data_IF_424255544171
#
_entry.id   IF_424255544171
#
_cell.length_a   1.000
_cell.length_b   1.000
_cell.length_c   1.000
_cell.angle_alpha   90.00
_cell.angle_beta   90.00
_cell.angle_gamma   90.00
#
_symmetry.space_group_name_H-M   'P 1'
#
loop_
_entity.id
_entity.type
_entity.pdbx_description
1 polymer ?
#
# COMPACT_ATOMS: atom_id res chain seq x y z
N UNK A 1 1.42 -26.33 0.87
CA UNK A 1 1.98 -24.94 1.09
C UNK A 1 0.90 -23.66 1.50
N UNK A 2 0.87 -23.55 2.46
CA UNK A 2 -0.52 -22.25 2.95
C UNK A 2 -0.16 -21.17 2.54
N UNK A 3 -0.88 -19.94 1.78
CA UNK A 3 -0.88 -18.78 1.76
C UNK A 3 -1.50 -17.90 3.38
N UNK A 4 -0.96 -17.14 3.51
CA UNK A 4 -0.63 -16.43 4.31
C UNK A 4 -1.37 -15.16 3.89
N UNK A 5 -2.69 -14.63 4.74
CA UNK A 5 -3.11 -13.40 4.82
C UNK A 5 -3.35 -12.39 5.55
N UNK A 6 -3.56 -11.50 5.74
CA UNK A 6 -3.53 -10.31 7.15
C UNK A 6 -4.37 -8.97 6.46
N UNK A 7 -5.24 -8.55 6.72
CA UNK A 7 -6.41 -8.01 6.56
C UNK A 7 -6.06 -6.79 7.61
N UNK A 8 -6.20 -5.76 7.46
CA UNK A 8 -6.32 -4.13 8.24
C UNK A 8 -7.76 -3.21 8.12
N UNK A 9 -8.20 -2.69 8.81
CA UNK A 9 -9.00 -1.56 8.71
C UNK A 9 -8.69 -0.27 9.80
N UNK A 10 -7.99 0.73 9.06
CA UNK A 10 -7.07 1.62 9.61
C UNK A 10 -8.11 3.02 9.58
N UNK A 11 -8.32 3.52 10.97
CA UNK A 11 -8.25 5.12 10.46
C UNK A 11 -7.73 5.75 9.33
N UNK A 12 -8.01 6.95 8.36
CA UNK A 12 -7.24 7.75 7.78
C UNK A 12 -6.54 8.66 8.41
N UNK A 13 -5.59 8.42 9.12
CA UNK A 13 -4.87 8.87 10.02
C UNK A 13 -3.47 8.62 9.86
N UNK A 14 -2.65 9.97 10.40
CA UNK A 14 -1.13 9.97 9.39
C UNK A 14 -0.90 8.57 10.65
N UNK A 15 -1.08 8.53 12.05
CA UNK A 15 -0.66 7.25 12.68
C UNK A 15 -0.64 6.30 12.19
N UNK A 16 -1.41 5.78 11.45
CA UNK A 16 -1.90 4.45 10.63
C UNK A 16 -0.50 4.15 10.12
N UNK A 17 -0.15 4.89 9.44
CA UNK A 17 1.27 4.56 8.57
C UNK A 17 2.00 3.69 9.41
N UNK A 18 2.53 4.16 10.90
CA UNK A 18 3.56 3.32 11.21
C UNK A 18 2.89 1.84 11.71
N UNK A 19 1.42 2.27 11.76
CA UNK A 19 0.64 1.01 12.14
C UNK A 19 0.81 -0.27 11.19
N UNK A 20 0.42 -0.11 10.15
CA UNK A 20 0.52 -0.98 9.30
C UNK A 20 1.58 -1.34 8.86
N UNK A 21 3.12 -0.51 8.80
CA UNK A 21 4.28 -0.88 7.84
C UNK A 21 4.69 -1.73 9.61
N UNK A 22 4.29 -1.46 10.89
CA UNK A 22 4.52 -3.04 11.64
C UNK A 22 4.01 -4.31 12.05
N UNK A 23 2.64 -3.86 11.43
CA UNK A 23 1.81 -5.14 11.15
C UNK A 23 2.47 -5.85 10.21
N UNK A 24 2.37 -5.69 9.21
CA UNK A 24 2.51 -6.07 8.29
C UNK A 24 4.07 -6.61 8.34
N UNK A 25 5.10 -6.00 8.82
CA UNK A 25 6.69 -6.21 8.53
C UNK A 25 6.39 -7.30 9.77
N UNK A 26 5.88 -7.39 10.76
CA UNK A 26 6.31 -8.10 11.99
C UNK A 26 5.30 -9.74 10.99
N UNK A 27 4.31 -9.53 10.47
CA UNK A 27 4.03 -10.62 10.26
C UNK A 27 4.61 -11.76 9.58
N UNK A 28 5.41 -10.69 8.51
CA UNK A 28 5.91 -11.51 7.06
C UNK A 28 7.42 -11.66 7.56
N UNK A 29 8.09 -10.73 8.53
CA UNK A 29 10.01 -11.24 9.03
C UNK A 29 10.53 -12.65 8.93
N UNK A 30 9.09 -13.50 9.58
CA UNK A 30 10.06 -14.67 9.63
C UNK A 30 10.30 -15.44 8.44
N UNK A 31 9.67 -15.00 6.86
CA UNK A 31 9.67 -15.25 5.59
C UNK A 31 10.34 -14.71 4.83
N UNK A 32 10.40 -13.53 4.92
CA UNK A 32 11.57 -12.33 4.20
C UNK A 32 12.60 -12.10 4.80
N UNK A 33 13.61 -11.75 4.09
CA UNK A 33 15.05 -11.66 4.36
C UNK A 33 15.00 -9.87 4.73
N UNK A 34 15.94 -9.50 5.10
CA UNK A 34 16.24 -7.97 5.57
C UNK A 34 15.82 -7.16 4.52
N UNK A 35 16.59 -7.35 3.54
CA UNK A 35 16.26 -6.36 2.41
C UNK A 35 15.02 -5.99 1.99
N UNK A 36 14.24 -7.28 2.05
CA UNK A 36 13.22 -7.61 1.46
C UNK A 36 12.09 -6.46 2.03
N UNK A 37 12.44 -6.88 3.33
CA UNK A 37 11.64 -6.60 4.48
C UNK A 37 11.56 -5.01 4.50
N UNK A 38 12.90 -4.72 4.41
CA UNK A 38 13.29 -2.83 4.47
C UNK A 38 11.97 -2.33 3.22
N UNK A 39 12.61 -2.95 1.82
CA UNK A 39 11.45 -2.62 0.89
C UNK A 39 10.03 -2.53 1.01
N UNK A 40 9.58 -4.41 1.96
CA UNK A 40 8.08 -4.18 2.00
C UNK A 40 7.72 -2.67 2.99
N UNK A 41 8.44 -2.60 4.25
CA UNK A 41 8.40 -1.20 4.81
C UNK A 41 8.18 0.01 4.35
N UNK A 42 9.29 0.42 3.21
CA UNK A 42 8.65 1.48 2.81
C UNK A 42 7.62 1.97 1.74
N UNK A 43 7.36 1.01 0.87
CA UNK A 43 6.60 0.56 0.00
C UNK A 43 4.62 0.71 1.04
N UNK A 44 4.84 -0.20 1.60
CA UNK A 44 3.61 0.02 3.08
C UNK A 44 3.70 1.54 3.10
N UNK A 45 4.73 2.01 3.64
CA UNK A 45 4.32 3.60 4.10
C UNK A 45 3.80 4.40 3.08
N UNK A 46 4.03 4.44 2.10
CA UNK A 46 4.12 5.15 0.53
C UNK A 46 2.42 4.96 0.48
N UNK A 47 2.28 3.45 0.41
CA UNK A 47 0.96 3.51 0.03
C UNK A 47 -0.17 3.48 1.09
N UNK A 48 -0.03 3.45 2.02
CA UNK A 48 -0.81 4.10 3.47
C UNK A 48 -0.80 5.73 3.28
N UNK A 49 0.87 6.39 3.49
CA UNK A 49 0.19 7.64 3.35
C UNK A 49 -0.50 8.44 2.61
N UNK A 50 -0.39 7.93 1.04
CA UNK A 50 -0.86 7.94 -0.24
C UNK A 50 -2.52 7.90 0.25
N UNK A 51 -2.94 6.51 0.86
CA UNK A 51 -4.31 7.07 1.01
C UNK A 51 -4.78 7.79 1.94
N UNK A 52 -4.34 7.42 2.96
CA UNK A 52 -4.90 8.54 4.07
C UNK A 52 -4.63 10.51 3.78
N UNK A 53 -3.32 10.46 2.88
CA UNK A 53 -3.95 12.09 2.20
C UNK A 53 -4.95 11.87 1.44
N UNK A 54 -5.31 11.10 0.79
CA UNK A 54 -6.67 10.73 -0.34
C UNK A 54 -7.80 10.82 0.51
N UNK A 55 -8.39 10.06 1.40
CA UNK A 55 -9.22 9.94 2.42
C UNK A 55 -10.16 10.92 2.45
N UNK A 56 -11.20 10.89 2.28
CA UNK A 56 -12.34 12.13 2.96
C UNK A 56 -12.26 12.38 4.65
N UNK A 57 -11.24 11.70 5.06
CA UNK A 57 -11.71 11.98 6.57
C UNK A 57 -12.26 11.09 7.25
N UNK A 58 -13.21 10.47 7.05
CA UNK A 58 -14.72 10.17 7.31
C UNK A 58 -14.59 8.49 6.88
N UNK A 59 -13.92 7.84 6.07
CA UNK A 59 -14.03 6.23 6.00
C UNK A 59 -12.99 5.88 6.22
N UNK A 60 -12.70 4.07 6.61
CA UNK A 60 -11.10 3.79 7.05
C UNK A 60 -10.41 3.43 5.76
N UNK A 61 -8.68 3.11 6.12
CA UNK A 61 -7.87 2.50 4.84
C UNK A 61 -8.13 1.37 5.28
N UNK A 62 -8.43 0.50 4.24
CA UNK A 62 -8.27 -0.80 4.35
C UNK A 62 -7.29 -1.12 3.58
N UNK A 63 -6.31 -2.36 4.36
CA UNK A 63 -4.82 -2.86 3.53
C UNK A 63 -5.34 -4.65 3.51
N UNK A 64 -4.66 -4.86 2.90
CA UNK A 64 -4.71 -6.49 2.57
C UNK A 64 -3.59 -7.09 1.88
N UNK A 65 -3.40 -7.90 2.37
CA UNK A 65 -2.10 -8.26 2.25
C UNK A 65 -1.70 -9.99 2.22
N UNK A 66 -1.35 -10.66 1.38
CA UNK A 66 -1.10 -12.41 1.29
C UNK A 66 0.31 -12.31 0.39
N UNK A 67 0.98 -12.88 1.46
CA UNK A 67 1.89 -13.89 0.70
C UNK A 67 1.97 -15.30 0.67
N UNK A 68 2.93 -16.59 -0.37
CA UNK A 68 3.48 -17.58 -0.28
C UNK A 68 4.66 -17.29 -1.13
N UNK A 69 4.31 -17.98 -2.51
CA UNK A 69 5.82 -17.50 -3.38
C UNK A 69 5.83 -15.88 -3.60
N UNK A 70 5.20 -15.29 -3.66
CA UNK A 70 5.23 -13.89 -3.84
C UNK A 70 4.75 -12.90 -2.53
N UNK A 71 4.87 -11.43 -2.93
CA UNK A 71 4.05 -10.77 -1.55
C UNK A 71 3.03 -9.80 -2.10
N UNK A 72 2.08 -9.73 -1.91
CA UNK A 72 0.87 -9.07 -2.54
C UNK A 72 0.31 -8.31 -1.66
N UNK A 73 0.63 -6.64 -1.79
CA UNK A 73 -0.11 -5.79 -1.22
C UNK A 73 -1.15 -4.70 -1.50
N UNK A 74 -1.79 -4.13 -0.99
CA UNK A 74 -3.16 -3.60 -1.59
C UNK A 74 -3.59 -2.57 -0.33
N UNK A 75 -3.72 -1.07 -0.62
CA UNK A 75 -4.33 -0.46 0.34
C UNK A 75 -5.44 0.43 -0.89
N UNK A 76 -6.67 0.56 0.16
CA UNK A 76 -7.67 1.17 -0.61
C UNK A 76 -7.93 1.95 0.29
N UNK A 77 -8.62 3.03 -0.63
CA UNK A 77 -9.30 4.32 0.03
C UNK A 77 -10.60 4.55 -0.02
N UNK A 78 -11.65 5.12 0.17
CA UNK A 78 -13.04 5.44 0.00
C UNK A 78 -13.20 6.88 0.05
N UNK A 79 -12.43 7.51 -0.53
CA UNK A 79 -12.44 9.14 -0.90
C UNK A 79 -13.39 9.24 -1.63
N UNK A 80 -14.42 10.37 -1.49
CA UNK A 80 -15.54 10.49 -1.97
C UNK A 80 -15.45 11.77 -3.19
N UNK A 81 -15.90 11.90 -4.19
CA UNK A 81 -15.77 12.97 -4.91
C UNK A 81 -14.55 13.00 -5.47
N UNK A 82 -14.19 11.90 -5.72
CA UNK A 82 -12.62 11.94 -6.53
C UNK A 82 -12.48 12.38 -7.54
N UNK A 83 -11.89 12.72 -8.07
CA UNK A 83 -12.09 12.76 -9.89
C UNK A 83 -10.47 12.56 -10.10
N UNK A 84 -9.99 11.18 -10.61
CA UNK A 84 -8.58 10.87 -11.09
C UNK A 84 -7.48 11.48 -11.88
N UNK A 85 -8.58 12.11 -12.99
CA UNK A 85 -7.53 11.91 -14.62
C UNK A 85 -6.47 13.02 -13.54
N UNK A 86 -6.49 14.43 -13.34
CA UNK A 86 -5.59 14.76 -13.41
C UNK A 86 -4.34 14.42 -12.10
N UNK A 87 -4.41 13.67 -11.31
CA UNK A 87 -3.88 12.95 -10.65
C UNK A 87 -2.85 11.89 -11.44
N UNK A 88 -3.68 11.34 -12.31
CA UNK A 88 -2.92 10.33 -13.01
C UNK A 88 -1.44 10.95 -13.70
N UNK A 89 -2.29 11.97 -14.51
CA UNK A 89 -0.89 12.57 -15.08
C UNK A 89 0.15 13.25 -14.02
N UNK A 90 0.14 13.16 -13.17
CA UNK A 90 1.33 13.78 -11.51
C UNK A 90 1.95 12.31 -11.13
N UNK A 91 1.98 11.35 -11.70
CA UNK A 91 2.44 10.20 -11.02
C UNK A 91 3.76 10.68 -10.32
N UNK A 92 4.58 11.50 -11.54
CA UNK A 92 5.98 11.27 -11.44
C UNK A 92 6.40 12.20 -10.21
N UNK A 93 5.16 13.22 -9.94
CA UNK A 93 5.90 14.57 -9.20
C UNK A 93 6.14 14.02 -7.66
N UNK A 94 6.69 14.69 -6.98
CA UNK A 94 7.20 14.52 -5.94
C UNK A 94 5.88 15.10 -5.07
N UNK A 95 5.82 14.02 -3.86
CA UNK A 95 4.22 14.56 -2.81
C UNK A 95 2.93 14.45 -4.07
N UNK A 96 3.23 13.59 -4.96
CA UNK A 96 1.71 13.32 -5.33
C UNK A 96 1.63 12.15 -4.50
N UNK A 97 1.64 11.04 -5.43
CA UNK A 97 0.93 9.67 -5.20
C UNK A 97 1.90 8.73 -4.10
N UNK A 98 3.26 8.49 -4.44
CA UNK A 98 4.06 8.59 -3.50
C UNK A 98 4.31 7.20 -4.66
N UNK A 99 3.84 7.30 -5.61
CA UNK A 99 4.00 6.02 -6.61
C UNK A 99 5.52 5.92 -7.16
N UNK A 100 5.66 6.71 -6.82
CA UNK A 100 7.81 7.00 -8.07
C UNK A 100 8.74 5.76 -7.46
N UNK A 101 8.28 5.93 -5.64
CA UNK A 101 9.28 4.37 -5.22
C UNK A 101 8.44 3.14 -5.48
N UNK A 102 7.71 3.25 -5.33
CA UNK A 102 6.50 1.97 -6.24
C UNK A 102 6.94 1.29 -7.23
N UNK A 103 7.01 2.53 -7.91
CA UNK A 103 7.61 2.13 -9.55
C UNK A 103 8.41 1.41 -9.94
N UNK A 104 9.88 1.62 -8.94
CA UNK A 104 10.97 1.85 -8.95
C UNK A 104 11.18 0.43 -8.08
N UNK A 105 10.49 -0.21 -7.01
CA UNK A 105 10.80 -0.80 -6.16
C UNK A 105 10.08 -2.12 -6.34
N UNK A 106 9.05 -2.11 -6.67
CA UNK A 106 8.07 -3.43 -6.44
C UNK A 106 8.20 -3.97 -8.20
N UNK A 107 7.99 -5.40 -8.30
CA UNK A 107 8.16 -5.72 -9.36
C UNK A 107 7.05 -5.83 -10.33
N UNK A 108 5.63 -5.71 -9.75
CA UNK A 108 4.52 -5.35 -10.44
C UNK A 108 3.25 -3.87 -9.61
N UNK A 109 2.90 -3.27 -9.74
CA UNK A 109 1.97 -2.58 -9.15
C UNK A 109 0.92 -1.93 -10.12
N UNK A 110 0.14 -1.38 -9.89
CA UNK A 110 -1.17 -0.73 -10.39
C UNK A 110 -2.19 0.02 -9.41
N UNK A 111 -2.83 0.68 -10.06
CA UNK A 111 -3.91 1.80 -9.36
C UNK A 111 -5.39 1.40 -10.26
N UNK A 112 -6.13 1.35 -8.89
CA UNK A 112 -7.67 0.62 -9.69
C UNK A 112 -8.44 1.69 -8.99
N UNK A 113 -9.50 2.13 -9.89
CA UNK A 113 -10.30 3.53 -9.24
C UNK A 113 -11.98 2.49 -9.41
N UNK A 114 -12.61 2.44 -8.66
CA UNK A 114 -13.98 1.62 -8.69
C UNK A 114 -14.49 1.87 -6.75
N UNK A 115 -14.89 3.12 -7.43
CA UNK A 115 -16.00 3.36 -5.70
C UNK A 115 -14.40 4.09 -5.01
N UNK A 116 -13.78 4.04 -5.31
CA UNK A 116 -12.47 4.69 -3.95
C UNK A 116 -11.31 4.49 -4.92
N UNK A 117 -10.40 4.23 -4.41
CA UNK A 117 -8.79 4.07 -4.79
C UNK A 117 -8.17 2.71 -4.49
N UNK A 118 -8.23 2.08 -5.34
CA UNK A 118 -6.73 0.63 -4.71
C UNK A 118 -5.74 1.09 -5.08
N UNK A 119 -4.40 1.01 -4.80
CA UNK A 119 -2.92 0.90 -4.76
C UNK A 119 -3.12 -0.25 -4.37
N UNK A 120 -1.98 -1.26 -5.32
CA UNK A 120 -1.28 -2.69 -5.38
C UNK A 120 -0.12 -2.60 -5.51
N UNK A 121 0.74 -3.67 -4.91
CA UNK A 121 1.88 -3.82 -5.03
C UNK A 121 2.52 -5.38 -5.83
N UNK A 122 3.25 -6.07 -5.90
CA UNK A 122 3.73 -7.38 -5.65
C UNK A 122 5.35 -7.12 -5.56
N UNK A 123 6.23 -7.97 -4.86
CA UNK A 123 6.91 -8.45 -4.64
C UNK A 123 7.22 -9.94 -4.89
N UNK A 124 8.77 -9.85 -6.09
CA UNK A 124 8.44 -11.85 -5.62
C UNK A 124 10.08 -11.41 -4.75
N UNK A 125 9.23 -12.80 -4.08
CA UNK A 125 10.51 -13.54 -3.02
C UNK A 125 11.80 -14.31 -3.64
N UNK A 126 12.73 -14.11 -2.93
CA UNK A 126 14.45 -14.97 -3.35
C UNK A 126 14.68 -15.74 -2.68
#
# INVERSE_FOLDING_TARGET
MEAHVLDLTLPAVPTSVARARAELSEAMAPELGGEQLDTLRLLVSELVTNAVRHADGSAPVEVHAHWDGEVRVEVSDHGQGFSPQPRFGRLDEPGGFGLFLVGRLADHWGVETDGGTTVWFVLQRH
#
